data_IF_750609803258
#
_entry.id   IF_750609803258
#
_cell.length_a   1.000
_cell.length_b   1.000
_cell.length_c   1.000
_cell.angle_alpha   90.00
_cell.angle_beta   90.00
_cell.angle_gamma   90.00
#
_symmetry.space_group_name_H-M   'P 1'
#
loop_
_entity.id
_entity.type
_entity.pdbx_description
1 polymer ?
#
# COMPACT_ATOMS: atom_id res chain seq x y z
N UNK A 1 -27.31 -33.04 -19.82
CA UNK A 1 -28.27 -32.60 -19.10
C UNK A 1 -27.82 -31.33 -18.72
N UNK A 2 -28.63 -30.69 -19.44
CA UNK A 2 -28.71 -28.96 -19.21
C UNK A 2 -28.80 -28.48 -17.65
N UNK A 3 -27.58 -28.39 -17.58
CA UNK A 3 -27.26 -27.45 -16.48
C UNK A 3 -28.18 -26.00 -16.20
N UNK A 4 -29.32 -25.78 -15.61
CA UNK A 4 -29.47 -24.48 -15.71
C UNK A 4 -28.80 -23.42 -14.75
N UNK A 5 -27.81 -22.82 -15.46
CA UNK A 5 -27.12 -21.38 -14.37
C UNK A 5 -27.72 -20.66 -14.27
N UNK A 6 -27.91 -19.96 -12.71
CA UNK A 6 -28.74 -19.04 -12.02
C UNK A 6 -27.33 -17.78 -11.64
N UNK A 7 -27.79 -16.92 -11.82
CA UNK A 7 -26.91 -15.55 -11.52
C UNK A 7 -27.30 -14.95 -10.64
N UNK A 8 -26.69 -15.22 -9.31
CA UNK A 8 -27.56 -13.97 -8.13
C UNK A 8 -26.10 -13.08 -8.12
N UNK A 9 -26.73 -11.16 -8.56
CA UNK A 9 -25.77 -9.83 -8.46
C UNK A 9 -25.54 -10.14 -6.69
N UNK A 10 -24.69 -10.20 -6.22
CA UNK A 10 -24.08 -9.89 -4.69
C UNK A 10 -23.30 -8.96 -4.55
N UNK A 11 -23.02 -7.64 -3.37
CA UNK A 11 -22.15 -6.80 -3.30
C UNK A 11 -20.78 -7.59 -2.65
N UNK A 12 -19.92 -7.25 -2.94
CA UNK A 12 -18.67 -7.65 -2.08
C UNK A 12 -18.28 -6.63 -0.97
N UNK A 13 -17.54 -7.39 0.28
CA UNK A 13 -17.71 -6.86 1.31
C UNK A 13 -16.94 -5.43 0.74
N UNK A 14 -16.19 -4.81 0.22
CA UNK A 14 -15.51 -3.41 0.17
C UNK A 14 -16.46 -2.15 -0.74
N UNK A 15 -17.67 -3.32 -1.17
CA UNK A 15 -18.87 -2.40 -2.11
C UNK A 15 -19.29 -2.40 -0.60
N UNK A 16 -19.93 -3.26 0.09
CA UNK A 16 -20.35 -2.79 1.48
C UNK A 16 -20.24 -1.48 1.98
N UNK A 17 -18.81 -2.03 2.56
CA UNK A 17 -18.30 -0.81 3.67
C UNK A 17 -17.80 0.33 2.83
N UNK A 18 -18.19 0.42 1.33
CA UNK A 18 -17.86 2.01 0.60
C UNK A 18 -19.51 2.69 0.56
N UNK A 19 -20.50 1.51 0.60
CA UNK A 19 -21.80 1.72 0.39
C UNK A 19 -22.31 2.70 1.98
N UNK A 20 -21.84 1.61 3.06
CA UNK A 20 -22.32 2.54 4.47
C UNK A 20 -21.61 3.56 4.66
N UNK A 21 -20.06 3.98 3.99
CA UNK A 21 -19.48 4.97 4.47
C UNK A 21 -20.19 6.06 2.97
N UNK A 22 -21.26 5.86 2.54
CA UNK A 22 -20.97 6.75 1.33
C UNK A 22 -19.80 7.41 1.08
N UNK A 23 -19.11 6.31 0.78
CA UNK A 23 -17.95 6.80 -0.67
C UNK A 23 -17.86 6.05 -1.86
N UNK A 24 -17.73 6.82 -2.85
CA UNK A 24 -17.15 6.49 -4.39
C UNK A 24 -17.20 5.20 -4.00
N UNK A 25 -17.37 4.56 -4.97
CA UNK A 25 -16.16 2.78 -5.29
C UNK A 25 -15.27 3.13 -6.36
N UNK A 26 -15.75 3.65 -8.02
CA UNK A 26 -15.11 3.46 -8.79
C UNK A 26 -13.64 3.88 -8.93
N UNK A 27 -12.95 5.18 -7.90
CA UNK A 27 -11.81 5.30 -7.65
C UNK A 27 -10.99 4.71 -6.91
N UNK A 28 -11.13 3.32 -6.63
CA UNK A 28 -10.80 2.64 -5.66
C UNK A 28 -9.58 1.44 -5.81
N UNK A 29 -8.38 1.75 -5.40
CA UNK A 29 -7.29 0.74 -5.91
C UNK A 29 -7.73 -0.33 -4.67
N UNK A 30 -8.48 -1.71 -5.67
CA UNK A 30 -8.52 -2.69 -4.95
C UNK A 30 -7.54 -3.42 -4.59
N UNK A 31 -7.11 -3.94 -3.35
CA UNK A 31 -6.07 -4.97 -2.96
C UNK A 31 -6.23 -6.02 -2.64
N UNK A 32 -6.01 -7.17 -2.52
CA UNK A 32 -6.37 -8.71 -1.99
C UNK A 32 -5.18 -9.29 -1.10
N UNK A 33 -5.17 -9.12 -0.02
CA UNK A 33 -4.41 -9.80 0.86
C UNK A 33 -4.28 -11.21 1.35
N UNK A 34 -5.41 -11.69 1.03
CA UNK A 34 -6.12 -13.04 0.90
C UNK A 34 -5.09 -13.98 0.63
N UNK A 35 -4.34 -14.62 1.24
CA UNK A 35 -3.56 -15.88 0.97
C UNK A 35 -2.36 -15.03 -0.01
N UNK A 36 -1.79 -13.95 0.24
CA UNK A 36 -1.29 -12.92 -0.89
C UNK A 36 0.32 -12.19 0.23
N UNK A 37 1.10 -12.12 -0.96
CA UNK A 37 2.27 -11.20 -0.57
C UNK A 37 1.58 -9.53 -0.42
N UNK A 38 2.62 -8.71 0.42
CA UNK A 38 2.55 -7.52 0.26
C UNK A 38 2.63 -6.48 -0.85
N UNK A 39 3.27 -6.59 -1.68
CA UNK A 39 3.81 -6.56 -3.11
C UNK A 39 2.46 -5.67 -3.41
N UNK A 40 1.27 -5.98 -4.21
CA UNK A 40 0.10 -4.68 -4.55
C UNK A 40 -0.02 -3.67 -3.37
N UNK A 41 -0.24 -4.18 -2.12
CA UNK A 41 -0.05 -3.02 -1.17
C UNK A 41 0.73 -1.87 -0.96
N UNK A 42 1.78 -2.71 -1.08
CA UNK A 42 2.91 -1.68 -0.99
C UNK A 42 3.00 -0.70 -2.36
N UNK A 43 2.71 -1.42 -3.35
CA UNK A 43 2.74 -0.71 -4.53
C UNK A 43 1.95 0.45 -4.43
N UNK A 44 0.58 0.15 -4.00
CA UNK A 44 -0.48 1.30 -4.09
C UNK A 44 -0.32 2.50 -3.24
N UNK A 45 0.75 2.04 -1.95
CA UNK A 45 1.13 3.29 -0.91
C UNK A 45 1.98 4.37 -1.40
N UNK A 46 2.71 3.07 -2.20
CA UNK A 46 4.16 3.61 -2.97
C UNK A 46 3.25 5.23 -4.23
N UNK A 47 2.66 4.27 -4.87
CA UNK A 47 1.49 5.11 -5.71
C UNK A 47 0.82 6.29 -5.44
N UNK A 48 0.88 5.94 -4.21
CA UNK A 48 0.03 7.14 -3.35
C UNK A 48 -1.27 7.35 -4.07
N UNK A 49 -2.42 5.91 -3.54
CA UNK A 49 -3.26 5.64 -4.19
C UNK A 49 -4.16 6.74 -3.40
N UNK A 50 -5.02 7.70 -3.41
CA UNK A 50 -6.17 8.56 -2.85
C UNK A 50 -6.85 7.82 -2.41
N UNK A 51 -7.09 6.52 -2.85
CA UNK A 51 -7.83 5.38 -1.57
C UNK A 51 -7.75 3.97 -2.37
N UNK A 52 -7.72 3.08 -1.03
CA UNK A 52 -6.89 1.51 -1.01
C UNK A 52 -8.36 0.87 0.06
N UNK A 53 -9.02 -0.03 -1.07
CA UNK A 53 -9.58 -0.89 -0.54
C UNK A 53 -8.70 -2.08 -0.30
N UNK A 54 -8.81 -2.81 1.23
CA UNK A 54 -7.95 -4.17 1.26
C UNK A 54 -9.04 -5.28 1.49
N UNK A 55 -8.51 -6.50 1.12
CA UNK A 55 -9.58 -7.74 1.18
C UNK A 55 -8.22 -8.68 2.16
N UNK A 56 -8.49 -8.67 3.72
CA UNK A 56 -7.75 -8.83 4.81
C UNK A 56 -7.99 -10.52 4.73
N UNK A 57 -6.92 -11.20 5.76
CA UNK A 57 -7.08 -12.21 6.10
C UNK A 57 -6.33 -12.84 7.37
N UNK A 58 -6.42 -13.74 8.21
CA UNK A 58 -6.21 -14.06 9.22
C UNK A 58 -4.62 -13.53 9.94
N UNK A 59 -3.60 -12.80 8.66
CA UNK A 59 -2.39 -12.88 8.83
C UNK A 59 -2.09 -11.26 8.27
N UNK A 60 -3.08 -10.97 7.30
CA UNK A 60 -3.34 -9.22 7.30
C UNK A 60 -3.89 -8.94 7.68
N UNK A 61 -4.17 -8.46 9.18
CA UNK A 61 -5.20 -8.08 10.09
C UNK A 61 -5.11 -6.56 10.21
N UNK A 62 -6.26 -6.31 10.40
CA UNK A 62 -6.29 -4.12 10.13
C UNK A 62 -4.94 -3.62 10.91
N UNK A 63 -4.40 -4.56 12.41
CA UNK A 63 -3.89 -4.21 12.84
C UNK A 63 -2.27 -4.63 12.52
N UNK A 64 -2.14 -5.42 11.83
CA UNK A 64 -0.92 -5.81 11.15
C UNK A 64 -0.87 -4.42 10.12
N UNK A 65 -1.42 -4.47 8.60
CA UNK A 65 -1.63 -3.34 7.91
C UNK A 65 -1.45 -1.97 8.73
N UNK A 66 -1.60 -2.13 9.94
CA UNK A 66 -1.23 -0.33 10.12
C UNK A 66 0.23 -0.14 10.64
N UNK A 67 0.30 -1.33 11.52
CA UNK A 67 1.66 -0.99 12.22
C UNK A 67 2.97 -1.60 10.76
N UNK A 68 2.66 -1.76 9.49
CA UNK A 68 3.53 -1.82 8.54
C UNK A 68 3.28 -0.22 7.89
N UNK A 69 2.23 0.18 8.03
CA UNK A 69 1.81 1.56 7.04
C UNK A 69 3.11 2.19 8.29
N UNK A 70 2.96 2.18 9.37
CA UNK A 70 3.53 3.09 10.42
C UNK A 70 5.22 2.85 9.97
N UNK A 71 5.50 1.52 10.20
CA UNK A 71 6.75 1.45 10.16
C UNK A 71 7.81 1.77 8.69
N UNK A 72 7.21 1.69 7.82
CA UNK A 72 7.06 2.77 6.32
C UNK A 72 6.76 4.07 6.44
N UNK A 73 6.50 4.75 7.81
CA UNK A 73 5.66 6.07 7.92
C UNK A 73 4.42 6.58 6.72
N UNK A 74 3.85 5.92 6.46
CA UNK A 74 2.37 6.10 6.15
C UNK A 74 1.50 6.03 6.96
N UNK A 75 1.30 7.51 7.86
CA UNK A 75 0.45 7.60 8.85
C UNK A 75 -0.67 8.92 8.39
N UNK A 76 -0.81 9.22 6.60
CA UNK A 76 -1.25 10.22 6.13
C UNK A 76 -2.53 9.60 5.60
N UNK A 77 -3.39 8.63 5.74
CA UNK A 77 -4.75 7.72 5.78
C UNK A 77 -5.31 7.75 6.87
N UNK A 78 -6.46 7.80 6.89
CA UNK A 78 -7.73 7.61 7.52
C UNK A 78 -7.91 5.82 7.22
N UNK A 79 -8.01 5.13 8.31
CA UNK A 79 -8.51 3.60 7.91
C UNK A 79 -9.93 3.21 8.23
N UNK A 80 -10.59 3.23 7.59
CA UNK A 80 -12.19 2.74 7.94
C UNK A 80 -11.97 1.11 7.25
N UNK A 81 -12.04 0.01 8.87
CA UNK A 81 -12.77 -1.05 8.73
C UNK A 81 -14.28 -1.38 9.42
N UNK A 82 -14.45 -2.66 8.41
CA UNK A 82 -15.82 -3.03 8.28
C UNK A 82 -15.79 -4.54 8.87
N UNK A 83 -16.49 -4.97 9.88
CA UNK A 83 -16.45 -6.57 10.38
C UNK A 83 -17.56 -7.38 10.49
N UNK A 84 -17.68 -8.33 9.84
CA UNK A 84 -18.72 -9.02 9.58
C UNK A 84 -20.06 -8.15 9.00
N UNK A 85 -19.67 -7.35 7.78
CA UNK A 85 -20.43 -6.71 6.74
C UNK A 85 -21.83 -7.81 6.53
N UNK A 86 -22.67 -7.22 6.30
CA UNK A 86 -23.95 -8.14 5.83
C UNK A 86 -24.76 -8.96 6.85
N UNK A 87 -24.27 -8.50 8.38
CA UNK A 87 -24.65 -9.73 9.63
C UNK A 87 -25.22 -7.96 10.20
N UNK A 88 -26.50 -7.77 9.84
CA UNK A 88 -27.09 -6.66 10.40
C UNK A 88 -26.88 -6.77 11.69
N UNK A 89 -27.02 -7.94 12.57
CA UNK A 89 -26.85 -7.64 14.13
C UNK A 89 -25.44 -7.09 14.67
N UNK A 90 -25.07 -7.79 14.00
CA UNK A 90 -22.91 -8.01 14.39
C UNK A 90 -21.96 -7.26 13.71
N UNK A 91 -22.96 -6.27 12.35
CA UNK A 91 -21.52 -5.63 11.64
C UNK A 91 -21.03 -4.45 12.42
N UNK A 92 -19.74 -4.24 12.11
CA UNK A 92 -20.01 -3.08 12.91
C UNK A 92 -18.34 -2.30 12.18
N UNK A 93 -18.43 -0.84 11.73
CA UNK A 93 -17.72 0.06 10.87
C UNK A 93 -17.45 0.81 11.81
N UNK A 94 -15.85 1.36 11.54
CA UNK A 94 -15.22 1.69 12.92
C UNK A 94 -14.05 2.51 12.23
N UNK A 95 -14.22 3.99 12.18
CA UNK A 95 -12.63 4.62 11.64
C UNK A 95 -11.79 4.93 12.80
N UNK A 96 -10.26 4.63 12.34
CA UNK A 96 -8.91 4.78 12.80
C UNK A 96 -8.12 6.09 12.29
N UNK A 97 -7.88 6.49 13.42
CA UNK A 97 -5.95 6.96 12.62
C UNK A 97 -4.87 5.76 12.22
N UNK A 98 -4.11 5.29 11.49
CA UNK A 98 -3.29 4.43 11.19
C UNK A 98 -2.28 4.04 12.58
N UNK A 99 -2.03 5.22 13.43
CA UNK A 99 -1.78 4.90 14.89
C UNK A 99 -2.66 3.92 16.15
N UNK A 100 -3.79 4.72 15.79
CA UNK A 100 -4.85 4.23 16.67
C UNK A 100 -5.39 2.57 16.10
N UNK A 101 -5.41 2.20 14.77
CA UNK A 101 -5.42 0.85 14.57
C UNK A 101 -4.42 0.43 14.82
N UNK A 102 -3.23 0.64 14.83
CA UNK A 102 -1.84 -0.35 15.06
C UNK A 102 -2.00 -0.72 16.53
N UNK A 103 -2.77 -0.53 17.20
CA UNK A 103 -3.69 -0.72 18.75
C UNK A 103 -4.65 -1.23 18.90
N UNK A 104 -5.02 -1.59 17.88
CA UNK A 104 -6.75 -1.89 17.99
C UNK A 104 -6.88 -3.47 17.43
N UNK A 105 -7.64 -4.11 18.28
CA UNK A 105 -8.36 -5.39 17.82
C UNK A 105 -9.15 -5.08 17.05
N UNK A 106 -9.41 -6.82 16.06
CA UNK A 106 -10.40 -6.46 14.60
C UNK A 106 -11.00 -8.13 14.74
N UNK A 107 -12.43 -7.91 14.95
CA UNK A 107 -12.85 -9.04 14.53
C UNK A 107 -13.23 -9.92 13.05
N UNK A 108 -12.78 -10.82 12.74
CA UNK A 108 -12.89 -11.67 11.40
C UNK A 108 -14.04 -12.01 11.37
N UNK A 109 -14.70 -11.82 10.16
CA UNK A 109 -14.42 -11.64 9.20
C UNK A 109 -14.34 -10.23 8.56
N UNK A 110 -13.34 -9.65 8.15
CA UNK A 110 -12.89 -7.87 7.89
C UNK A 110 -12.50 -7.92 6.92
N UNK A 111 -13.12 -6.30 6.01
CA UNK A 111 -12.17 -5.65 5.18
C UNK A 111 -11.65 -4.11 5.56
N UNK A 112 -10.97 -3.60 4.74
CA UNK A 112 -10.53 -2.26 5.35
C UNK A 112 -10.92 -1.15 4.03
N UNK A 113 -10.88 0.22 3.86
CA UNK A 113 -10.61 1.34 3.10
C UNK A 113 -9.88 2.16 3.54
N UNK A 114 -8.68 2.20 2.84
CA UNK A 114 -8.14 3.11 3.32
C UNK A 114 -8.10 4.28 2.37
N UNK A 115 -7.93 6.11 3.37
CA UNK A 115 -8.67 7.13 2.22
C UNK A 115 -7.26 8.25 2.59
N UNK A 116 -6.50 8.38 1.62
CA UNK A 116 -5.42 9.43 1.67
C UNK A 116 -6.14 10.79 2.02
N UNK A 117 -6.01 11.41 3.67
CA UNK A 117 -6.03 12.61 4.06
C UNK A 117 -5.07 13.78 4.24
N UNK A 118 -4.14 13.69 3.54
CA UNK A 118 -3.10 14.74 2.46
C UNK A 118 -1.82 14.41 2.42
N UNK A 119 -1.22 14.66 1.44
CA UNK A 119 0.11 14.05 1.19
C UNK A 119 0.91 13.70 1.90
N UNK A 120 1.49 12.62 1.84
CA UNK A 120 2.37 12.35 2.63
C UNK A 120 3.53 12.92 2.51
N UNK A 121 4.31 13.03 3.90
CA UNK A 121 5.99 13.35 4.15
C UNK A 121 6.40 13.04 2.83
N UNK A 122 7.13 14.71 2.53
CA UNK A 122 8.02 14.61 1.19
C UNK A 122 8.72 13.31 1.13
N UNK A 123 8.86 12.70 0.01
CA UNK A 123 9.66 11.64 0.19
C UNK A 123 11.05 12.18 0.03
N UNK A 124 11.97 11.68 1.24
CA UNK A 124 13.48 11.97 1.37
C UNK A 124 14.17 11.76 -0.02
N UNK A 125 14.75 13.13 -0.86
CA UNK A 125 15.50 13.00 -1.89
C UNK A 125 16.76 12.67 -0.93
N UNK A 126 17.87 12.00 -1.47
CA UNK A 126 18.76 11.63 -1.11
C UNK A 126 19.31 10.77 0.40
N UNK A 127 18.62 9.67 -0.17
CA UNK A 127 18.37 8.14 1.28
C UNK A 127 20.44 8.42 1.93
N UNK A 128 20.60 8.48 2.99
CA UNK A 128 21.93 7.99 2.98
C UNK A 128 22.16 6.96 3.02
N UNK A 129 23.68 6.20 2.59
CA UNK A 129 24.04 4.92 1.87
C UNK A 129 23.53 3.65 3.24
N UNK A 130 23.37 4.19 4.63
CA UNK A 130 23.30 3.39 5.34
C UNK A 130 21.78 3.11 5.42
N UNK A 131 20.86 3.68 4.58
CA UNK A 131 19.12 3.44 4.37
C UNK A 131 18.82 1.78 3.35
N UNK A 132 20.41 1.59 2.92
CA UNK A 132 20.26 0.48 1.81
C UNK A 132 20.91 -0.81 2.58
N UNK A 133 20.55 -2.07 2.06
CA UNK A 133 20.74 -3.27 2.75
C UNK A 133 22.25 -3.63 1.75
N UNK A 134 22.87 -3.72 2.20
CA UNK A 134 24.21 -4.22 1.61
C UNK A 134 24.67 -5.91 1.29
N UNK A 135 25.12 -5.91 0.00
CA UNK A 135 25.54 -6.94 -0.05
C UNK A 135 26.49 -8.06 0.71
N UNK A 136 26.42 -9.07 1.20
CA UNK A 136 27.20 -9.65 2.18
C UNK A 136 28.53 -9.68 1.43
N UNK A 137 29.91 -9.09 2.60
CA UNK A 137 30.76 -8.47 2.16
C UNK A 137 31.73 -7.71 1.47
N UNK A 138 30.29 -7.21 0.89
CA UNK A 138 30.67 -6.11 -0.25
C UNK A 138 30.01 -4.67 0.69
N UNK A 139 30.04 -4.57 1.11
CA UNK A 139 29.75 -3.00 2.22
C UNK A 139 30.14 -1.72 1.39
N UNK A 140 30.91 -1.74 0.37
CA UNK A 140 31.26 -0.63 -0.22
C UNK A 140 30.42 -0.55 -1.82
N UNK A 141 30.13 -1.88 -2.26
CA UNK A 141 29.34 -1.78 -3.61
C UNK A 141 28.11 -1.07 -3.25
N UNK A 142 27.95 0.07 -3.32
CA UNK A 142 27.15 0.88 -3.48
C UNK A 142 27.44 2.35 -4.00
N UNK A 143 26.33 2.43 -5.29
CA UNK A 143 26.56 3.92 -5.87
C UNK A 143 26.37 4.95 -4.48
N UNK A 144 27.07 6.25 -4.46
CA UNK A 144 27.00 7.01 -3.33
C UNK A 144 26.63 7.71 -3.52
N UNK A 145 25.67 8.65 -2.65
CA UNK A 145 24.90 8.98 -2.59
C UNK A 145 25.03 10.49 -3.36
N UNK A 146 25.42 10.96 -3.43
CA UNK A 146 26.12 12.58 -4.48
C UNK A 146 25.75 12.08 -5.89
N UNK A 147 26.96 10.87 -6.23
CA UNK A 147 26.67 10.55 -7.56
C UNK A 147 25.14 9.64 -8.09
N UNK A 148 24.40 9.21 -7.36
CA UNK A 148 22.98 8.68 -7.04
C UNK A 148 22.54 9.56 -7.09
N UNK A 149 22.21 11.25 -6.70
CA UNK A 149 21.58 11.65 -6.98
C UNK A 149 21.94 12.64 -8.46
N UNK A 150 23.11 12.95 -8.73
CA UNK A 150 23.87 13.36 -9.85
C UNK A 150 22.59 13.01 -11.03
N UNK A 151 23.44 11.06 -11.65
CA UNK A 151 22.97 10.45 -12.25
C UNK A 151 21.72 10.46 -12.04
N UNK A 152 20.51 10.48 -11.48
CA UNK A 152 19.16 10.52 -11.70
C UNK A 152 18.40 11.91 -11.95
N UNK A 153 19.39 13.20 -11.52
CA UNK A 153 18.56 14.36 -12.06
C UNK A 153 19.65 14.48 -13.58
N UNK A 154 20.64 14.05 -13.80
CA UNK A 154 20.97 13.79 -15.83
C UNK A 154 20.14 12.99 -16.25
N UNK A 155 19.18 11.84 -15.93
CA UNK A 155 18.73 11.23 -16.67
C UNK A 155 16.95 11.59 -17.09
N UNK A 156 17.05 12.63 -16.25
CA UNK A 156 15.43 13.17 -17.10
C UNK A 156 14.09 12.07 -17.20
N UNK A 157 14.24 11.55 -15.67
CA UNK A 157 13.21 10.58 -15.72
C UNK A 157 11.80 10.90 -15.58
N UNK A 158 11.55 12.22 -15.75
CA UNK A 158 9.73 12.44 -15.25
C UNK A 158 9.17 12.23 -16.83
N UNK A 159 10.09 12.31 -18.03
CA UNK A 159 9.47 12.18 -18.88
C UNK A 159 9.55 10.35 -19.83
N UNK A 160 10.29 9.75 -18.91
CA UNK A 160 10.51 8.55 -19.30
C UNK A 160 9.49 7.37 -18.76
N UNK A 161 8.87 6.50 -19.36
CA UNK A 161 8.00 5.23 -18.66
C UNK A 161 9.12 4.08 -18.37
N UNK A 162 10.44 4.21 -19.05
CA UNK A 162 10.62 3.05 -18.33
C UNK A 162 12.27 3.46 -17.57
N UNK A 163 12.79 2.63 -16.70
CA UNK A 163 13.62 3.01 -16.76
C UNK A 163 14.80 1.62 -16.39
N UNK A 164 15.86 1.50 -16.69
CA UNK A 164 16.48 -0.03 -17.05
C UNK A 164 18.21 0.50 -15.87
N UNK A 165 18.04 -0.42 -14.73
CA UNK A 165 19.20 -0.25 -14.10
C UNK A 165 20.15 -1.74 -14.10
N UNK A 166 20.97 -1.46 -14.75
CA UNK A 166 21.88 -2.42 -15.19
C UNK A 166 22.88 -2.97 -14.15
N UNK A 167 23.30 -3.90 -13.73
CA UNK A 167 23.85 -4.40 -12.40
C UNK A 167 23.37 -3.72 -11.16
N UNK A 168 22.52 -3.62 -10.85
CA UNK A 168 21.65 -2.19 -9.71
C UNK A 168 21.53 -2.79 -8.43
N UNK A 169 23.06 -3.73 -8.16
CA UNK A 169 23.75 -4.25 -6.84
C UNK A 169 22.53 -3.98 -5.61
N UNK A 170 22.70 -2.94 -4.97
CA UNK A 170 21.99 -2.71 -3.66
C UNK A 170 20.56 -2.01 -3.92
N UNK A 171 20.53 -1.38 -5.38
CA UNK A 171 18.94 -0.75 -5.59
C UNK A 171 19.09 0.64 -5.37
N UNK A 172 20.12 0.88 -5.14
CA UNK A 172 20.06 2.03 -4.37
C UNK A 172 19.60 3.07 -5.57
N UNK A 173 20.06 3.14 -6.71
CA UNK A 173 19.71 4.08 -7.83
C UNK A 173 18.11 3.77 -8.24
N UNK A 174 17.74 2.87 -8.52
CA UNK A 174 16.27 2.47 -8.65
C UNK A 174 15.74 2.38 -7.81
N UNK A 175 15.66 2.02 -6.26
CA UNK A 175 14.57 2.70 -5.27
C UNK A 175 14.59 4.32 -5.30
N UNK A 176 16.05 4.96 -5.21
CA UNK A 176 15.78 6.38 -5.34
C UNK A 176 15.19 7.00 -6.42
N UNK A 177 15.22 6.46 -7.39
CA UNK A 177 14.38 6.45 -8.50
C UNK A 177 12.94 6.56 -8.88
N UNK A 178 12.23 4.99 -8.45
CA UNK A 178 10.90 5.13 -7.69
C UNK A 178 10.36 6.08 -6.72
N UNK A 179 11.24 6.55 -5.63
CA UNK A 179 11.00 7.13 -4.94
C UNK A 179 10.55 8.64 -5.26
N UNK A 180 11.17 8.97 -6.44
CA UNK A 180 11.40 10.28 -7.35
C UNK A 180 10.17 10.34 -8.17
N UNK A 181 9.87 9.61 -8.98
CA UNK A 181 9.52 8.98 -9.55
C UNK A 181 8.06 7.58 -9.63
N UNK A 182 7.29 7.93 -9.06
CA UNK A 182 6.57 6.62 -8.84
C UNK A 182 5.60 5.97 -9.58
N UNK A 183 5.11 6.66 -11.10
CA UNK A 183 4.85 6.18 -12.13
C UNK A 183 5.73 5.65 -12.99
#
# INVERSE_FOLDING_TARGET
PDAQIRLYPSFNSLQLLAQNLLMPYHDMRIVSLTGRPWHEFDRALIESASKIGVLTDREHTPTIIARRMLEYGYDNYTMFVGERLGNTERQSIRQFSIQAAAMNNFVHPNCLILRKERDGHSRKFGLPDSAFEHLNGREKMITKMPIRLLSLSMLDLRNRERFWDIGFCTGSVSIEAKLLFPH
#
